data_IF_928652549025
#
_entry.id   IF_928652549025
#
_cell.length_a   1.000
_cell.length_b   1.000
_cell.length_c   1.000
_cell.angle_alpha   90.00
_cell.angle_beta   90.00
_cell.angle_gamma   90.00
#
_symmetry.space_group_name_H-M   'P 1'
#
loop_
_entity.id
_entity.type
_entity.pdbx_description
1 polymer ?
#
# COMPACT_ATOMS: atom_id res chain seq x y z
N UNK A 1 -4.84 39.68 6.97
CA UNK A 1 -5.94 39.74 7.68
C UNK A 1 -6.17 38.69 8.77
N UNK A 2 -7.24 38.67 9.90
CA UNK A 2 -7.91 37.25 10.76
C UNK A 2 -8.34 36.35 10.10
N UNK A 3 -9.48 36.95 8.47
CA UNK A 3 -10.16 35.62 7.83
C UNK A 3 -9.03 35.22 6.94
N UNK A 4 -7.39 36.09 6.04
CA UNK A 4 -6.78 34.62 6.03
C UNK A 4 -5.85 33.85 6.62
N UNK A 5 -5.48 34.23 7.84
CA UNK A 5 -4.84 33.70 8.98
C UNK A 5 -5.82 32.17 9.11
N UNK A 6 -7.21 32.68 9.31
CA UNK A 6 -8.55 31.41 9.67
C UNK A 6 -8.54 30.51 8.26
N UNK A 7 -8.20 30.69 6.97
CA UNK A 7 -8.46 30.15 5.87
C UNK A 7 -7.28 29.00 5.97
N UNK A 8 -5.92 29.90 6.02
CA UNK A 8 -4.80 29.01 6.02
C UNK A 8 -4.55 27.84 6.82
N UNK A 9 -4.77 28.26 8.17
CA UNK A 9 -5.05 27.20 9.92
C UNK A 9 -5.80 26.23 9.34
N UNK A 10 -7.45 26.55 8.53
CA UNK A 10 -8.32 25.61 8.08
C UNK A 10 -7.87 24.41 6.91
N UNK A 11 -6.84 25.18 5.92
CA UNK A 11 -6.41 24.45 4.79
C UNK A 11 -5.12 23.59 5.35
N UNK A 12 -4.18 23.78 6.36
CA UNK A 12 -3.31 23.47 6.91
C UNK A 12 -3.88 21.90 8.22
N UNK A 13 -5.04 22.25 8.60
CA UNK A 13 -5.64 21.05 9.65
C UNK A 13 -6.65 20.44 8.49
N UNK A 14 -7.03 20.52 7.66
CA UNK A 14 -7.42 19.15 6.55
C UNK A 14 -6.27 18.91 5.76
N UNK A 15 -5.24 19.43 5.51
CA UNK A 15 -3.94 18.70 5.18
C UNK A 15 -3.40 17.46 5.83
N UNK A 16 -3.89 18.12 7.36
CA UNK A 16 -2.77 17.16 8.47
C UNK A 16 -4.13 15.78 8.23
N UNK A 17 -5.17 16.62 8.54
CA UNK A 17 -6.37 15.08 8.63
C UNK A 17 -6.08 13.93 8.09
N UNK A 18 -5.60 14.41 6.35
CA UNK A 18 -5.82 13.73 5.27
C UNK A 18 -4.03 13.16 4.90
N UNK A 19 -3.59 13.41 5.76
CA UNK A 19 -2.15 12.56 5.67
C UNK A 19 -2.36 11.20 6.08
N UNK A 20 -3.11 10.29 6.83
CA UNK A 20 -3.46 8.67 6.83
C UNK A 20 -4.08 8.69 5.91
N UNK A 21 -4.98 8.88 4.99
CA UNK A 21 -5.52 8.48 3.31
C UNK A 21 -4.30 8.70 2.73
N UNK A 22 -3.54 9.85 2.67
CA UNK A 22 -2.70 9.93 1.68
C UNK A 22 -1.19 8.60 1.97
N UNK A 23 -1.00 8.33 2.99
CA UNK A 23 0.00 7.63 3.44
C UNK A 23 -0.39 5.61 3.11
N UNK A 24 -1.84 5.92 3.40
CA UNK A 24 -2.68 4.21 3.05
C UNK A 24 -2.79 4.34 1.50
N UNK A 25 -2.70 5.54 0.75
CA UNK A 25 -3.25 5.45 -1.07
C UNK A 25 -1.24 5.15 -1.22
N UNK A 26 -0.26 5.51 -0.54
CA UNK A 26 1.11 5.62 -1.19
C UNK A 26 1.30 3.63 -0.77
N UNK A 27 1.11 3.23 0.13
CA UNK A 27 1.11 1.90 0.68
C UNK A 27 0.81 1.13 -0.35
N UNK A 28 -0.50 1.34 -0.41
CA UNK A 28 -1.44 0.54 -2.03
C UNK A 28 -0.77 0.70 -3.07
N UNK A 29 -0.17 1.73 -3.47
CA UNK A 29 0.43 2.14 -4.48
C UNK A 29 1.63 1.56 -4.61
N UNK A 30 2.54 0.89 -3.72
CA UNK A 30 3.67 0.45 -3.79
C UNK A 30 3.36 -1.14 -3.36
N UNK A 31 1.95 -1.25 -2.77
CA UNK A 31 1.82 -2.95 -3.05
C UNK A 31 1.37 -3.42 -4.36
N UNK A 32 0.82 -2.60 -5.01
CA UNK A 32 0.46 -3.12 -6.43
C UNK A 32 0.96 -2.62 -7.59
N UNK A 33 2.03 -2.13 -7.30
CA UNK A 33 3.31 -2.07 -8.10
C UNK A 33 4.03 -3.91 -7.85
N UNK A 34 4.16 -4.45 -6.60
CA UNK A 34 4.55 -5.68 -6.08
C UNK A 34 3.54 -6.45 -6.67
N UNK A 35 2.23 -6.99 -6.07
CA UNK A 35 1.73 -7.20 -7.02
C UNK A 35 1.69 -7.73 -8.73
N UNK A 36 1.63 -6.64 -9.44
CA UNK A 36 2.01 -6.63 -10.91
C UNK A 36 3.21 -7.10 -11.30
N UNK A 37 4.30 -6.56 -10.72
CA UNK A 37 5.39 -7.80 -11.10
C UNK A 37 5.45 -9.13 -10.83
N UNK A 38 4.80 -9.58 -9.27
CA UNK A 38 4.58 -11.08 -9.52
C UNK A 38 3.41 -11.44 -9.89
N UNK A 39 2.73 -10.78 -11.04
CA UNK A 39 1.91 -11.34 -12.32
C UNK A 39 2.62 -11.76 -13.15
N UNK A 40 3.51 -11.02 -12.96
CA UNK A 40 4.23 -11.39 -14.33
C UNK A 40 5.32 -13.03 -14.47
N UNK A 41 5.41 -13.27 -13.24
CA UNK A 41 6.37 -14.33 -12.37
C UNK A 41 5.11 -15.73 -12.86
N UNK A 42 4.07 -15.37 -11.77
CA UNK A 42 2.78 -16.19 -12.19
C UNK A 42 2.63 -16.85 -13.49
N UNK A 43 2.56 -15.65 -14.40
CA UNK A 43 2.10 -16.21 -15.89
C UNK A 43 3.09 -16.84 -16.89
N UNK A 44 4.38 -16.26 -16.25
CA UNK A 44 5.35 -17.53 -16.64
C UNK A 44 5.59 -18.56 -16.30
N UNK A 45 5.16 -19.08 -15.16
CA UNK A 45 4.86 -20.39 -14.57
C UNK A 45 3.98 -21.15 -15.32
N UNK A 46 2.86 -20.56 -15.63
CA UNK A 46 1.87 -20.70 -16.14
C UNK A 46 1.40 -21.63 -17.62
N UNK A 47 2.72 -20.39 -18.52
CA UNK A 47 2.77 -21.06 -19.69
C UNK A 47 3.70 -22.22 -19.72
N UNK A 48 4.78 -22.05 -18.98
CA UNK A 48 5.54 -23.50 -18.62
C UNK A 48 4.54 -24.64 -18.01
N UNK A 49 2.90 -24.48 -18.07
CA UNK A 49 2.72 -25.56 -17.18
C UNK A 49 2.54 -25.98 -15.91
N UNK A 50 3.38 -25.03 -15.23
CA UNK A 50 4.12 -25.22 -13.58
C UNK A 50 2.91 -24.55 -12.86
N UNK A 51 2.19 -25.03 -11.62
CA UNK A 51 1.58 -24.76 -10.77
C UNK A 51 2.27 -23.66 -10.04
N UNK A 52 1.49 -22.92 -9.56
CA UNK A 52 2.36 -21.59 -8.45
C UNK A 52 2.60 -22.19 -6.81
N UNK A 53 3.80 -21.67 -6.60
CA UNK A 53 4.23 -21.86 -5.23
C UNK A 53 3.43 -21.50 -4.30
N UNK A 54 2.91 -22.37 -3.36
CA UNK A 54 2.41 -22.32 -2.10
C UNK A 54 3.08 -20.73 -1.40
N UNK A 55 4.44 -20.48 -1.50
CA UNK A 55 5.08 -19.16 -0.68
C UNK A 55 4.80 -18.32 -1.49
N UNK A 56 4.39 -18.63 -2.58
CA UNK A 56 4.36 -16.95 -3.71
C UNK A 56 2.87 -16.65 -3.35
N UNK A 57 1.71 -17.67 -3.29
CA UNK A 57 0.32 -17.34 -2.89
C UNK A 57 0.04 -16.89 -1.52
N UNK A 58 1.69 -17.04 -0.98
CA UNK A 58 1.47 -16.85 0.80
C UNK A 58 1.76 -15.58 0.54
N UNK A 59 2.53 -14.82 -0.04
CA UNK A 59 3.18 -13.78 -0.75
C UNK A 59 2.22 -12.74 -0.94
N UNK A 60 1.73 -13.06 -2.31
CA UNK A 60 0.75 -12.52 -3.19
C UNK A 60 -0.43 -11.81 -1.80
N UNK A 61 -1.21 -13.20 -0.99
CA UNK A 61 -2.04 -13.03 -0.02
C UNK A 61 -1.24 -11.76 1.15
N UNK A 62 -0.28 -11.82 1.42
CA UNK A 62 0.45 -10.65 2.30
C UNK A 62 0.04 -9.27 1.74
N UNK A 63 0.05 -9.11 0.30
CA UNK A 63 0.75 -8.22 -0.23
C UNK A 63 -1.02 -7.58 0.10
N UNK A 64 -1.79 -8.07 -0.53
CA UNK A 64 -3.38 -8.00 -0.34
C UNK A 64 -3.77 -7.63 0.97
N UNK A 65 -3.49 -8.38 1.80
CA UNK A 65 -4.06 -8.04 3.50
C UNK A 65 -3.04 -7.04 4.11
N UNK A 66 -1.93 -6.41 3.55
CA UNK A 66 -1.06 -5.45 4.06
C UNK A 66 -1.80 -4.13 4.29
N UNK A 67 -2.61 -3.08 3.55
CA UNK A 67 -3.32 -2.27 3.67
C UNK A 67 -4.51 -2.68 5.15
N UNK A 68 -4.95 -3.70 5.42
CA UNK A 68 -6.12 -3.79 6.30
C UNK A 68 -5.45 -3.01 7.52
N UNK A 69 -5.86 -2.18 8.41
CA UNK A 69 -6.03 -2.18 9.42
C UNK A 69 -4.94 -0.47 9.48
N UNK A 70 -4.50 -0.35 8.61
CA UNK A 70 -3.40 0.98 8.35
C UNK A 70 -3.74 2.73 8.17
N UNK A 71 -4.53 2.66 9.56
CA UNK A 71 -5.87 3.65 9.87
C UNK A 71 -5.06 5.09 10.03
N UNK A 72 -3.65 4.91 10.42
CA UNK A 72 -2.24 6.00 10.68
C UNK A 72 -1.17 6.02 10.29
N UNK A 73 -0.86 7.08 9.47
CA UNK A 73 0.73 7.76 8.89
C UNK A 73 2.07 6.24 9.34
N UNK A 74 1.65 6.48 10.88
CA UNK A 74 2.50 5.43 11.83
C UNK A 74 2.17 3.71 11.28
N UNK A 75 1.47 3.56 11.37
CA UNK A 75 0.67 2.08 10.81
C UNK A 75 1.30 1.86 9.34
N UNK A 76 1.21 2.63 8.83
CA UNK A 76 1.67 2.54 6.97
C UNK A 76 2.94 3.13 6.52
N UNK A 77 3.76 3.95 7.52
CA UNK A 77 5.14 4.13 7.31
C UNK A 77 5.85 2.22 8.03
N UNK A 78 5.53 2.04 9.29
CA UNK A 78 6.00 0.95 9.73
C UNK A 78 5.49 -0.43 9.29
N UNK A 79 4.66 -0.43 8.59
CA UNK A 79 3.92 -1.61 7.88
C UNK A 79 4.91 -2.58 7.39
N UNK A 80 4.97 -3.82 7.62
CA UNK A 80 5.41 -5.14 7.59
C UNK A 80 5.64 -5.79 6.31
N UNK A 81 6.48 -5.62 5.23
CA UNK A 81 6.89 -5.77 3.96
C UNK A 81 6.92 -7.14 3.32
N UNK A 82 5.73 -8.25 2.99
CA UNK A 82 6.58 -9.36 3.29
C UNK A 82 7.38 -9.56 2.04
N UNK A 83 8.58 -10.57 2.11
CA UNK A 83 9.57 -10.65 1.37
C UNK A 83 9.60 -12.14 0.51
N UNK A 84 9.64 -11.91 -0.62
CA UNK A 84 9.02 -12.02 -1.82
C UNK A 84 10.28 -13.18 -2.40
N UNK A 85 9.06 -14.53 -2.44
CA UNK A 85 10.02 -16.02 -2.32
C UNK A 85 11.05 -16.15 -3.50
#
# INVERSE_FOLDING_TARGET
TAAEETARDNEEAAWANAAPTRALADLRNKRNRLLQSSDWEIMQELEKGNAISDDMKTYRQALRDLPNGKDTVAKCTNATWPTKP
#
